data_IF_906968634945
#
_entry.id   IF_906968634945
#
_cell.length_a   1.000
_cell.length_b   1.000
_cell.length_c   1.000
_cell.angle_alpha   90.00
_cell.angle_beta   90.00
_cell.angle_gamma   90.00
#
_symmetry.space_group_name_H-M   'P 1'
#
loop_
_entity.id
_entity.type
_entity.pdbx_description
1 polymer ?
#
# COMPACT_ATOMS: atom_id res chain seq x y z
N UNK A 1 -7.06 37.97 0.56
CA UNK A 1 -7.64 37.69 -0.51
C UNK A 1 -7.38 35.96 -0.04
N UNK A 2 -8.05 34.74 0.38
CA UNK A 2 -7.62 33.42 0.53
C UNK A 2 -7.66 33.00 -1.18
N UNK A 3 -6.84 32.80 -1.78
CA UNK A 3 -7.08 31.53 -3.11
C UNK A 3 -7.47 30.83 -2.38
N UNK A 4 -8.79 30.10 -2.82
CA UNK A 4 -9.45 28.88 -2.52
C UNK A 4 -8.40 28.50 -3.87
N UNK A 5 -7.61 27.31 -2.80
CA UNK A 5 -7.26 26.43 -3.90
C UNK A 5 -7.76 25.43 -4.53
N UNK A 6 -8.37 25.30 -5.48
CA UNK A 6 -9.54 24.60 -5.94
C UNK A 6 -8.84 23.53 -6.77
N UNK A 7 -8.05 23.04 -5.90
CA UNK A 7 -7.15 21.75 -6.47
C UNK A 7 -8.34 20.23 -5.98
N UNK A 8 -8.63 19.40 -6.74
CA UNK A 8 -9.43 18.13 -5.84
C UNK A 8 -8.64 17.60 -4.85
N UNK A 9 -9.73 16.85 -3.63
CA UNK A 9 -8.90 16.64 -2.70
C UNK A 9 -8.24 15.52 -2.80
N UNK A 10 -7.60 14.87 -2.09
CA UNK A 10 -6.23 14.16 -2.16
C UNK A 10 -7.42 12.80 -1.87
N UNK A 11 -7.17 12.13 -2.51
CA UNK A 11 -7.44 10.36 -2.79
C UNK A 11 -6.76 9.68 -1.77
N UNK A 12 -7.93 9.29 -0.97
CA UNK A 12 -7.50 8.05 0.56
C UNK A 12 -7.41 7.04 -0.37
N UNK A 13 -6.63 5.79 -0.13
CA UNK A 13 -6.88 4.31 -0.28
C UNK A 13 -6.07 3.52 0.66
N UNK A 14 -7.03 2.64 1.30
CA UNK A 14 -6.84 1.19 2.01
C UNK A 14 -5.84 0.17 1.20
N UNK A 15 -4.55 0.35 1.57
CA UNK A 15 -3.68 -0.85 0.90
C UNK A 15 -4.30 -1.85 1.22
N UNK A 16 -3.50 -3.02 0.61
CA UNK A 16 -4.04 -4.64 0.36
C UNK A 16 -3.28 -5.05 2.10
N UNK A 17 -4.54 -5.81 2.56
CA UNK A 17 -3.90 -6.15 4.12
C UNK A 17 -2.77 -7.01 3.95
N UNK A 18 -1.46 -6.96 4.52
CA UNK A 18 -0.17 -7.50 4.23
C UNK A 18 0.00 -8.14 5.19
N UNK A 19 -1.15 -8.42 6.25
CA UNK A 19 -0.63 -9.65 7.16
C UNK A 19 -1.50 -10.58 6.79
N UNK A 20 -1.32 -11.92 7.67
CA UNK A 20 -2.25 -12.76 7.82
C UNK A 20 -3.13 -13.04 8.67
N UNK A 21 -4.59 -12.49 8.90
CA UNK A 21 -5.79 -12.10 9.20
C UNK A 21 -6.40 -13.60 9.22
N UNK A 22 -7.46 -14.13 10.31
CA UNK A 22 -8.29 -14.78 10.35
C UNK A 22 -9.32 -14.31 9.35
N UNK A 23 -10.15 -15.23 8.52
CA UNK A 23 -11.52 -14.82 7.59
C UNK A 23 -11.77 -14.08 8.54
N UNK A 24 -12.58 -13.96 9.80
CA UNK A 24 -13.45 -13.67 10.64
C UNK A 24 -12.66 -11.83 10.76
N UNK A 25 -11.60 -12.01 10.93
CA UNK A 25 -10.80 -10.70 11.13
C UNK A 25 -11.69 -9.89 9.77
N UNK A 26 -10.87 -10.62 8.43
CA UNK A 26 -10.76 -9.49 7.60
C UNK A 26 -12.27 -9.62 6.92
N UNK A 27 -13.15 -10.24 7.69
CA UNK A 27 -14.49 -9.65 7.16
C UNK A 27 -15.26 -9.21 7.71
N UNK A 28 -14.69 -8.67 9.09
CA UNK A 28 -15.09 -7.38 10.30
C UNK A 28 -14.36 -6.11 9.29
N UNK A 29 -13.16 -6.42 9.34
CA UNK A 29 -12.66 -5.20 9.12
C UNK A 29 -12.74 -4.39 7.61
N UNK A 30 -13.03 -5.41 6.42
CA UNK A 30 -13.40 -5.07 5.66
C UNK A 30 -15.19 -4.32 5.31
N UNK A 31 -15.73 -4.79 6.84
CA UNK A 31 -17.02 -4.41 6.64
C UNK A 31 -16.97 -2.69 7.70
N UNK A 32 -16.14 -2.90 8.12
CA UNK A 32 -15.48 -1.47 8.99
C UNK A 32 -15.14 -0.15 7.56
N UNK A 33 -14.28 -0.69 6.59
CA UNK A 33 -13.73 -0.13 5.43
C UNK A 33 -15.18 0.44 4.51
N UNK A 34 -15.82 -0.21 4.39
CA UNK A 34 -16.99 -0.20 3.78
C UNK A 34 -17.86 1.12 4.17
N UNK A 35 -17.66 1.07 5.44
CA UNK A 35 -18.61 2.67 6.14
C UNK A 35 -17.46 3.57 6.68
N UNK A 36 -16.31 3.43 6.28
CA UNK A 36 -15.51 4.29 6.16
C UNK A 36 -14.75 5.44 5.22
N UNK A 37 -14.26 6.36 5.25
CA UNK A 37 -14.24 7.81 4.36
C UNK A 37 -13.12 7.40 2.81
N UNK A 38 -12.65 6.27 3.08
CA UNK A 38 -11.91 5.74 2.13
C UNK A 38 -12.54 5.70 0.73
N UNK A 39 -11.96 6.04 -0.70
CA UNK A 39 -12.00 6.66 -1.66
C UNK A 39 -11.89 5.10 -2.72
N UNK A 40 -10.61 4.21 -2.39
CA UNK A 40 -10.43 3.47 -2.59
C UNK A 40 -9.89 2.18 -1.92
N UNK A 41 -10.09 0.90 -2.44
CA UNK A 41 -9.64 -0.65 -1.72
C UNK A 41 -8.75 -1.25 -2.22
N UNK A 42 -7.94 -2.03 -2.45
CA UNK A 42 -7.22 -2.61 -2.92
C UNK A 42 -6.78 -4.17 -2.20
N UNK A 43 -7.79 -4.71 -2.54
CA UNK A 43 -7.77 -5.99 -2.10
C UNK A 43 -6.93 -7.28 -2.80
N UNK A 44 -6.83 -8.58 -1.88
CA UNK A 44 -6.03 -9.38 -2.55
C UNK A 44 -5.00 -9.89 -1.34
N UNK A 45 -4.84 -11.13 -1.79
CA UNK A 45 -3.16 -11.72 -1.37
C UNK A 45 -2.50 -11.47 -1.84
N UNK A 46 -1.39 -10.42 -1.37
CA UNK A 46 -0.81 -10.26 -2.66
C UNK A 46 1.24 -10.12 -1.99
N UNK A 47 0.97 -11.19 -0.35
CA UNK A 47 2.25 -11.11 -0.05
C UNK A 47 2.54 -12.62 0.11
N UNK A 48 1.85 -13.76 0.30
CA UNK A 48 1.91 -15.29 0.10
C UNK A 48 0.97 -16.18 -0.09
N UNK A 49 1.06 -16.52 -0.92
CA UNK A 49 -0.39 -17.67 -1.48
C UNK A 49 -0.56 -18.93 -0.60
N UNK A 50 0.13 -19.20 0.12
CA UNK A 50 -0.16 -20.31 1.02
C UNK A 50 -0.87 -19.65 1.92
N UNK A 51 -1.71 -18.07 1.74
CA UNK A 51 -2.68 -17.68 2.84
C UNK A 51 -3.94 -17.95 2.18
N UNK A 52 -4.92 -18.81 2.49
CA UNK A 52 -6.20 -19.20 1.65
C UNK A 52 -7.32 -18.66 2.73
N UNK A 53 -7.14 -17.59 3.47
CA UNK A 53 -8.40 -17.23 4.32
C UNK A 53 -9.71 -16.76 3.34
N UNK A 54 -9.42 -16.35 2.26
CA UNK A 54 -10.31 -16.21 1.19
C UNK A 54 -9.68 -16.52 -0.43
N UNK A 55 -10.96 -17.18 -0.82
CA UNK A 55 -10.61 -17.62 -2.53
C UNK A 55 -10.84 -16.55 -3.36
N UNK A 56 -10.36 -17.05 -4.75
CA UNK A 56 -10.29 -16.25 -5.48
C UNK A 56 -12.01 -15.27 -5.71
N UNK A 57 -13.04 -16.29 -5.61
CA UNK A 57 -14.36 -16.18 -5.43
C UNK A 57 -14.91 -15.07 -4.46
N UNK A 58 -14.24 -15.37 -3.30
CA UNK A 58 -14.92 -14.91 -1.94
C UNK A 58 -13.52 -13.20 -2.21
N UNK A 59 -12.58 -13.12 -2.94
CA UNK A 59 -12.22 -11.56 -3.27
C UNK A 59 -13.06 -10.69 -4.35
N UNK A 60 -13.75 -11.57 -5.40
CA UNK A 60 -14.79 -10.63 -6.28
C UNK A 60 -15.24 -10.47 -5.86
N UNK A 61 -15.99 -11.21 -4.46
CA UNK A 61 -17.55 -11.26 -3.86
C UNK A 61 -17.60 -9.84 -3.09
N UNK A 62 -16.47 -9.54 -2.08
CA UNK A 62 -16.19 -8.78 -1.25
C UNK A 62 -15.95 -7.61 -2.53
N UNK A 63 -15.07 -7.11 -3.76
CA UNK A 63 -14.96 -6.42 -4.96
C UNK A 63 -16.41 -6.02 -4.93
N UNK A 64 -17.60 -6.84 -5.19
CA UNK A 64 -18.86 -6.33 -5.44
C UNK A 64 -19.43 -5.28 -4.26
N UNK A 65 -19.54 -5.83 -3.29
CA UNK A 65 -20.13 -5.17 -2.14
C UNK A 65 -19.34 -3.78 -1.73
N UNK A 66 -17.69 -4.03 -2.01
CA UNK A 66 -17.23 -2.61 -1.34
C UNK A 66 -17.13 -1.64 -3.01
N UNK A 67 -17.80 -1.91 -3.81
CA UNK A 67 -17.75 -0.97 -4.75
C UNK A 67 -19.44 -1.12 -4.49
N UNK A 68 -20.27 -1.75 -4.20
CA UNK A 68 -22.03 -0.79 -3.43
C UNK A 68 -22.17 -0.14 -3.11
N UNK A 69 -20.89 -0.39 -1.95
CA UNK A 69 -20.47 0.97 -0.89
C UNK A 69 -20.04 2.25 -1.48
N UNK A 70 -19.38 2.49 -3.05
CA UNK A 70 -19.13 3.13 -3.24
C UNK A 70 -17.69 3.34 -3.58
N UNK A 71 -17.16 2.16 -3.05
CA UNK A 71 -15.14 2.44 -3.26
C UNK A 71 -15.23 2.03 -4.73
N UNK A 72 -13.79 2.31 -5.40
CA UNK A 72 -13.39 2.37 -5.95
C UNK A 72 -12.54 0.92 -5.59
N UNK A 73 -12.51 0.09 -6.07
CA UNK A 73 -12.06 -1.72 -5.76
C UNK A 73 -10.68 -1.95 -6.83
N UNK A 74 -9.70 -1.97 -6.35
CA UNK A 74 -8.20 -2.61 -7.21
C UNK A 74 -7.81 -3.90 -6.76
N UNK A 75 -7.73 -4.64 -7.96
CA UNK A 75 -7.21 -6.33 -7.22
C UNK A 75 -6.01 -5.98 -7.48
N UNK A 76 -5.16 -6.42 -6.04
CA UNK A 76 -3.39 -6.51 -5.94
C UNK A 76 -3.65 -8.02 -6.81
N UNK A 77 -1.78 -7.74 -7.23
CA UNK A 77 -1.07 -9.53 -7.66
C UNK A 77 0.10 -9.22 -6.59
N UNK A 78 0.41 -10.61 -6.01
CA UNK A 78 1.74 -10.65 -5.64
C UNK A 78 2.92 -9.97 -6.69
N UNK A 79 3.99 -9.77 -5.49
CA UNK A 79 5.22 -9.18 -5.92
C UNK A 79 5.95 -10.29 -6.41
N UNK A 80 6.30 -11.67 -5.41
CA UNK A 80 6.41 -12.65 -5.88
C UNK A 80 5.85 -14.01 -6.84
N UNK A 81 6.34 -14.42 -8.07
CA UNK A 81 5.50 -15.46 -8.03
C UNK A 81 6.77 -16.84 -8.05
N UNK A 82 6.63 -17.75 -8.09
CA UNK A 82 6.93 -18.93 -7.38
C UNK A 82 6.99 -20.28 -7.95
N UNK A 83 5.52 -20.42 -8.43
CA UNK A 83 5.01 -21.45 -9.24
C UNK A 83 3.89 -21.31 -10.13
N UNK A 84 3.90 -22.26 -10.22
CA UNK A 84 3.21 -22.17 -11.76
C UNK A 84 1.26 -22.66 -11.52
N UNK A 85 0.67 -22.48 -10.07
CA UNK A 85 -0.28 -22.59 -9.53
C UNK A 85 -0.36 -21.34 -9.24
N UNK A 86 0.15 -20.22 -8.57
CA UNK A 86 0.48 -18.84 -8.77
C UNK A 86 0.48 -17.82 -9.97
N UNK A 87 0.91 -18.43 -10.97
CA UNK A 87 1.15 -18.20 -12.43
C UNK A 87 -0.34 -17.64 -12.86
N UNK A 88 -1.01 -19.17 -12.61
CA UNK A 88 -2.73 -19.45 -12.90
C UNK A 88 -3.51 -18.68 -12.34
N UNK A 89 -3.17 -18.19 -10.87
CA UNK A 89 -4.03 -17.54 -10.19
C UNK A 89 -3.74 -15.95 -10.71
N UNK A 90 -2.67 -15.43 -10.96
CA UNK A 90 -2.58 -14.40 -11.55
C UNK A 90 -3.52 -14.07 -13.06
N UNK A 91 -3.06 -14.82 -13.65
CA UNK A 91 -3.69 -14.86 -15.07
C UNK A 91 -4.96 -14.44 -15.12
N UNK A 92 -6.00 -15.52 -13.86
CA UNK A 92 -7.12 -15.16 -13.75
C UNK A 92 -7.42 -14.39 -13.08
N UNK A 93 -7.16 -13.75 -12.37
CA UNK A 93 -6.84 -12.23 -12.17
C UNK A 93 -6.82 -10.73 -12.98
N UNK A 94 -5.97 -10.94 -14.01
CA UNK A 94 -5.60 -10.69 -15.00
C UNK A 94 -6.38 -10.52 -15.88
N UNK A 95 -7.20 -11.51 -16.08
CA UNK A 95 -8.02 -11.77 -17.15
C UNK A 95 -9.59 -11.06 -16.95
N UNK A 96 -9.71 -10.57 -15.71
CA UNK A 96 -11.32 -10.02 -15.55
C UNK A 96 -11.01 -8.64 -15.74
N UNK A 97 -12.45 -7.91 -16.03
CA UNK A 97 -12.49 -6.59 -16.57
C UNK A 97 -13.23 -5.85 -15.87
N UNK A 98 -13.89 -6.33 -14.92
CA UNK A 98 -14.86 -5.96 -13.70
C UNK A 98 -14.46 -4.43 -13.28
N UNK A 99 -12.67 -4.53 -12.69
CA UNK A 99 -11.76 -3.97 -11.91
C UNK A 99 -10.48 -3.32 -11.94
N UNK A 100 -10.22 -2.32 -11.65
CA UNK A 100 -8.22 -2.56 -12.47
C UNK A 100 -7.63 -3.19 -11.61
N UNK A 101 -6.63 -3.80 -12.05
CA UNK A 101 -5.66 -4.53 -11.58
C UNK A 101 -4.19 -3.96 -11.21
N UNK A 102 -4.03 -3.81 -9.77
CA UNK A 102 -2.79 -3.96 -9.14
C UNK A 102 -1.45 -4.79 -9.90
N UNK A 103 -0.98 -4.23 -10.61
CA UNK A 103 0.68 -4.76 -11.32
C UNK A 103 1.87 -5.15 -10.10
N UNK A 104 2.15 -6.31 -9.52
CA UNK A 104 3.33 -6.45 -8.46
C UNK A 104 4.45 -6.77 -9.18
N UNK A 105 4.39 -7.64 -10.50
CA UNK A 105 5.40 -7.96 -10.79
C UNK A 105 5.24 -7.90 -12.45
N UNK A 106 6.51 -8.65 -12.77
CA UNK A 106 6.81 -8.52 -14.75
C UNK A 106 5.89 -8.92 -15.19
N UNK A 107 4.94 -10.27 -14.29
CA UNK A 107 3.92 -11.24 -15.17
C UNK A 107 2.92 -10.73 -15.56
N UNK A 108 2.51 -9.79 -14.10
CA UNK A 108 0.93 -8.59 -14.18
C UNK A 108 1.29 -7.61 -15.74
N UNK A 109 2.67 -6.92 -15.37
CA UNK A 109 2.53 -6.19 -16.21
C UNK A 109 2.43 -6.89 -17.70
N UNK A 110 2.76 -7.84 -18.21
CA UNK A 110 2.56 -8.79 -19.16
C UNK A 110 1.53 -8.92 -19.93
N UNK A 111 0.32 -9.16 -19.18
CA UNK A 111 -1.18 -9.47 -18.88
C UNK A 111 -1.71 -8.32 -18.86
N UNK A 112 -0.92 -7.28 -18.51
CA UNK A 112 -2.14 -6.38 -18.29
C UNK A 112 -1.83 -5.36 -19.66
N UNK A 113 -0.57 -5.23 -20.14
CA UNK A 113 -0.43 -4.98 -21.55
C UNK A 113 -1.54 -4.25 -22.11
N UNK A 114 -1.76 -3.44 -23.14
CA UNK A 114 -3.15 -2.68 -23.10
C UNK A 114 -3.83 -2.38 -22.86
N UNK A 115 -4.25 -2.73 -21.60
CA UNK A 115 -5.23 -2.19 -20.67
C UNK A 115 -4.72 -1.08 -19.76
N UNK A 116 -6.05 -0.52 -18.92
CA UNK A 116 -5.42 0.18 -17.73
C UNK A 116 -5.19 -0.55 -16.55
N UNK A 117 -4.21 -0.29 -15.81
CA UNK A 117 -3.85 -0.59 -14.67
C UNK A 117 -3.44 0.43 -13.76
N UNK A 118 -2.87 -0.37 -12.69
CA UNK A 118 -1.87 0.49 -11.63
C UNK A 118 -1.12 -0.21 -11.13
N UNK A 119 0.20 0.26 -10.87
CA UNK A 119 1.66 -0.23 -10.50
C UNK A 119 1.75 0.07 -8.82
N UNK A 120 2.10 -1.51 -8.14
CA UNK A 120 2.48 -1.15 -6.36
C UNK A 120 3.56 -1.00 -6.68
N UNK A 121 4.03 -0.16 -5.44
CA UNK A 121 5.24 -0.26 -4.65
C UNK A 121 6.60 -0.69 -4.88
N UNK A 122 6.14 -2.11 -5.13
CA UNK A 122 6.79 -3.47 -5.69
C UNK A 122 8.21 -3.82 -7.16
N UNK A 123 7.06 -2.51 -8.22
CA UNK A 123 7.92 -2.81 -9.27
C UNK A 123 8.63 -1.62 -9.56
N UNK A 124 9.95 -1.86 -9.57
CA UNK A 124 10.64 -0.83 -9.53
C UNK A 124 11.12 -0.08 -10.66
N UNK A 125 10.08 1.25 -10.05
CA UNK A 125 10.15 2.87 -11.51
C UNK A 125 11.00 3.71 -10.16
N UNK A 126 11.95 3.80 -10.71
CA UNK A 126 13.07 5.13 -10.54
C UNK A 126 13.72 6.46 -11.35
N UNK A 127 12.80 6.01 -12.05
CA UNK A 127 13.07 7.14 -13.35
C UNK A 127 11.62 7.42 -14.09
N UNK A 128 11.91 8.92 -14.37
CA UNK A 128 10.94 9.34 -15.47
C UNK A 128 10.96 8.61 -17.04
N UNK A 129 11.55 8.05 -17.30
CA UNK A 129 11.78 7.25 -18.40
C UNK A 129 11.14 5.94 -18.30
N UNK A 130 11.48 4.75 -17.04
CA UNK A 130 11.03 3.80 -16.77
C UNK A 130 8.83 4.08 -16.24
N UNK A 131 9.02 5.09 -15.79
CA UNK A 131 7.43 5.24 -15.73
C UNK A 131 6.77 5.49 -17.10
N UNK A 132 7.31 6.15 -17.97
CA UNK A 132 6.61 6.14 -19.53
C UNK A 132 6.59 5.09 -19.71
N UNK A 133 7.71 3.97 -19.90
CA UNK A 133 7.42 2.75 -20.00
C UNK A 133 6.32 2.13 -20.06
N UNK A 134 6.16 2.50 -19.03
CA UNK A 134 4.72 1.75 -17.72
C UNK A 134 3.80 2.18 -18.59
N UNK A 135 3.61 3.84 -18.59
CA UNK A 135 2.49 4.12 -19.01
C UNK A 135 2.38 4.24 -20.50
N UNK A 136 3.01 3.81 -21.35
CA UNK A 136 3.27 2.99 -22.21
C UNK A 136 2.08 1.46 -22.44
N UNK A 137 2.42 0.99 -21.58
CA UNK A 137 1.65 -0.17 -21.14
C UNK A 137 0.60 -0.20 -21.17
N UNK A 138 -0.20 0.89 -20.27
CA UNK A 138 -1.16 1.30 -20.03
C UNK A 138 -1.64 2.06 -18.21
N UNK A 139 -0.31 1.57 -17.81
CA UNK A 139 -0.39 1.99 -16.20
C UNK A 139 -1.01 3.66 -16.22
N UNK A 140 -1.95 3.80 -15.17
CA UNK A 140 -2.90 5.24 -14.83
C UNK A 140 -2.58 5.68 -13.40
N UNK A 141 -1.92 4.74 -12.85
CA UNK A 141 -1.70 4.69 -11.25
C UNK A 141 -0.49 4.86 -11.02
N UNK A 142 0.51 5.49 -10.20
CA UNK A 142 2.13 4.38 -9.86
C UNK A 142 1.63 4.75 -8.53
N UNK A 143 2.52 3.67 -7.53
CA UNK A 143 2.87 3.81 -6.15
C UNK A 143 4.31 3.77 -6.54
N UNK A 144 4.93 4.53 -5.87
CA UNK A 144 6.18 5.05 -5.56
C UNK A 144 6.98 3.76 -5.02
N UNK A 145 8.31 3.18 -5.38
CA UNK A 145 8.77 2.50 -3.87
C UNK A 145 9.40 3.13 -2.97
N UNK A 146 8.79 2.70 -1.72
CA UNK A 146 8.99 3.16 -0.67
C UNK A 146 10.06 4.19 0.01
N UNK A 147 11.55 3.60 -0.49
CA UNK A 147 12.22 4.62 -0.24
C UNK A 147 12.94 6.02 -0.79
N UNK A 148 12.16 6.19 -1.85
CA UNK A 148 11.73 7.23 -2.94
C UNK A 148 11.47 8.26 -1.67
N UNK A 149 12.52 10.00 -1.84
CA UNK A 149 11.83 11.10 -1.38
C UNK A 149 10.87 11.97 -2.25
N UNK A 150 10.41 12.86 -1.82
CA UNK A 150 9.31 13.71 -2.30
C UNK A 150 10.08 14.53 -3.79
N UNK A 151 11.03 15.15 -3.38
CA UNK A 151 11.63 15.69 -4.67
C UNK A 151 12.27 14.40 -5.59
N UNK A 152 12.47 13.57 -5.04
CA UNK A 152 12.67 12.73 -6.87
C UNK A 152 11.09 11.81 -7.29
N UNK A 153 10.30 11.91 -6.53
CA UNK A 153 8.87 11.63 -6.94
C UNK A 153 8.36 12.91 -7.26
N UNK A 154 8.73 13.69 -7.37
CA UNK A 154 8.20 14.88 -8.19
C UNK A 154 9.04 14.89 -9.52
N UNK A 155 10.28 15.19 -9.22
CA UNK A 155 11.07 15.15 -10.91
C UNK A 155 10.28 14.20 -11.43
N UNK A 156 10.12 12.52 -10.73
CA UNK A 156 9.83 11.12 -11.59
C UNK A 156 8.12 11.78 -12.29
N UNK A 157 7.61 12.50 -11.60
CA UNK A 157 5.91 13.03 -12.13
C UNK A 157 5.85 13.93 -11.92
N UNK A 158 6.41 15.35 -12.48
CA UNK A 158 5.63 16.23 -11.81
C UNK A 158 4.79 17.02 -11.97
N UNK A 159 3.80 17.46 -11.19
CA UNK A 159 2.32 18.17 -10.96
C UNK A 159 2.03 18.74 -12.43
N UNK A 160 3.15 19.80 -13.19
CA UNK A 160 2.62 20.60 -14.30
C UNK A 160 2.69 19.87 -15.52
N UNK A 161 4.04 18.73 -15.44
CA UNK A 161 4.03 17.74 -16.64
C UNK A 161 4.55 16.05 -16.32
N UNK A 162 2.75 15.87 -15.96
CA UNK A 162 2.49 14.72 -15.34
C UNK A 162 2.83 13.53 -16.73
N UNK A 163 3.39 12.26 -16.50
CA UNK A 163 3.32 11.70 -17.41
C UNK A 163 2.35 11.09 -17.81
N UNK A 164 2.33 10.43 -19.50
CA UNK A 164 0.63 10.72 -19.36
C UNK A 164 0.97 9.08 -20.39
N UNK A 165 -0.55 8.41 -20.25
CA UNK A 165 -0.51 6.95 -21.41
C UNK A 165 -0.58 7.92 -22.69
N UNK A 166 -0.92 6.80 -23.68
CA UNK A 166 -1.02 6.70 -25.24
C UNK A 166 -2.63 7.88 -25.75
N UNK A 167 -3.60 7.32 -24.38
CA UNK A 167 -4.70 8.11 -25.05
C UNK A 167 -4.62 9.20 -23.90
N UNK A 168 -3.06 9.46 -23.27
CA UNK A 168 -3.20 11.29 -22.88
C UNK A 168 -3.75 11.37 -21.52
N UNK A 169 -4.33 10.52 -20.58
CA UNK A 169 -4.64 10.08 -19.25
C UNK A 169 -3.37 10.46 -18.51
N UNK A 170 -3.28 11.19 -17.63
CA UNK A 170 -1.86 11.83 -16.69
C UNK A 170 -2.14 10.42 -15.52
N UNK A 171 -0.77 9.76 -15.78
CA UNK A 171 -0.59 8.82 -14.25
C UNK A 171 -0.87 9.38 -12.90
N UNK A 172 -1.66 9.08 -12.44
CA UNK A 172 -1.85 9.58 -11.17
C UNK A 172 -0.41 9.09 -9.92
N UNK A 173 -0.09 9.66 -9.03
CA UNK A 173 1.23 9.25 -8.23
C UNK A 173 0.08 9.23 -6.67
N UNK A 174 0.59 8.10 -6.43
CA UNK A 174 -0.24 7.67 -4.90
C UNK A 174 0.59 7.34 -4.21
N UNK A 175 1.33 7.90 -3.02
CA UNK A 175 2.51 7.84 -2.38
C UNK A 175 1.71 6.30 -0.79
N UNK A 176 2.93 5.70 -0.31
CA UNK A 176 3.17 5.37 0.89
C UNK A 176 2.93 6.03 2.02
N UNK A 177 1.69 6.37 2.32
CA UNK A 177 1.03 7.59 3.23
C UNK A 177 1.20 6.84 4.97
N UNK A 178 0.47 5.61 5.15
CA UNK A 178 0.85 5.56 6.51
C UNK A 178 1.37 4.18 6.22
N UNK A 179 1.53 3.13 7.37
CA UNK A 179 2.12 2.04 8.08
C UNK A 179 3.16 1.89 7.98
N UNK A 180 3.70 0.34 7.62
CA UNK A 180 4.97 -0.51 7.75
C UNK A 180 5.05 -0.30 6.53
N UNK A 181 6.83 0.34 6.21
CA UNK A 181 7.02 0.22 4.98
C UNK A 181 7.53 -1.29 4.17
N UNK A 182 6.83 -1.69 3.42
CA UNK A 182 7.33 -3.13 2.61
C UNK A 182 8.81 -2.82 1.87
N UNK A 183 9.41 -3.50 2.51
CA UNK A 183 10.99 -3.60 2.22
C UNK A 183 11.33 -3.95 1.53
N UNK A 184 11.58 -5.81 1.51
CA UNK A 184 12.00 -6.58 0.54
C UNK A 184 11.08 -8.12 0.31
N UNK A 185 11.08 -8.99 -0.46
CA UNK A 185 10.62 -9.96 -0.83
C UNK A 185 11.78 -10.96 -0.78
N UNK A 186 11.49 -12.44 0.06
CA UNK A 186 12.26 -13.20 -0.62
C UNK A 186 11.70 -14.72 -0.50
N UNK A 187 11.73 -15.41 -1.69
CA UNK A 187 11.33 -16.99 -1.98
C UNK A 187 11.17 -17.49 -1.00
N UNK A 188 11.56 -17.51 0.36
CA UNK A 188 12.36 -18.05 1.89
C UNK A 188 11.69 -17.75 2.56
N UNK A 189 10.61 -18.18 2.68
CA UNK A 189 9.82 -17.74 4.83
C UNK A 189 10.86 -17.14 5.30
N UNK A 190 10.31 -15.96 6.00
CA UNK A 190 11.01 -15.36 6.93
C UNK A 190 10.34 -15.92 8.70
N UNK A 191 8.94 -15.87 8.71
CA UNK A 191 8.73 -16.53 9.87
C UNK A 191 8.30 -17.69 9.92
N UNK A 192 8.68 -18.54 8.65
CA UNK A 192 8.88 -20.49 8.80
C UNK A 192 10.35 -20.57 9.48
N UNK A 193 11.46 -19.59 8.72
CA UNK A 193 12.29 -19.62 9.31
C UNK A 193 13.23 -19.66 10.76
N UNK A 194 12.61 -18.58 11.51
CA UNK A 194 12.34 -17.69 12.75
C UNK A 194 11.96 -19.06 13.50
N UNK A 195 10.98 -19.70 13.21
CA UNK A 195 10.44 -20.99 13.97
C UNK A 195 10.92 -23.01 13.52
N UNK A 196 12.43 -22.22 12.50
CA UNK A 196 13.14 -23.41 12.17
C UNK A 196 12.10 -24.43 11.07
N UNK A 197 10.99 -23.86 10.77
CA UNK A 197 10.22 -24.59 9.99
C UNK A 197 10.46 -24.60 8.28
N UNK A 198 10.26 -25.82 7.25
CA UNK A 198 10.33 -25.65 6.04
C UNK A 198 8.91 -24.57 6.05
N UNK A 199 9.50 -24.16 4.83
CA UNK A 199 8.32 -22.95 4.21
C UNK A 199 6.71 -23.97 3.74
N UNK A 200 7.31 -25.03 3.32
CA UNK A 200 6.15 -26.25 3.02
C UNK A 200 5.37 -26.50 3.81
N UNK A 201 6.04 -26.60 5.13
CA UNK A 201 5.07 -26.83 6.67
C UNK A 201 5.28 -25.60 7.86
N UNK A 202 4.96 -24.57 7.43
CA UNK A 202 4.90 -23.44 8.07
C UNK A 202 4.38 -23.26 9.24
N UNK A 203 3.15 -24.27 9.12
CA UNK A 203 2.23 -24.58 10.25
C UNK A 203 1.24 -22.73 10.29
N UNK A 204 1.04 -21.96 9.00
CA UNK A 204 1.02 -20.64 9.21
C UNK A 204 1.01 -19.72 10.71
N UNK A 205 2.67 -19.91 10.66
CA UNK A 205 2.90 -19.13 12.28
C UNK A 205 2.62 -17.67 12.38
N UNK A 206 2.91 -17.35 10.97
CA UNK A 206 2.33 -15.57 10.97
C UNK A 206 0.94 -15.23 11.42
N UNK A 207 -0.24 -15.98 11.71
CA UNK A 207 -1.29 -15.76 12.20
C UNK A 207 -1.50 -15.43 13.57
N UNK A 208 -0.65 -15.91 14.50
CA UNK A 208 0.09 -15.30 15.46
C UNK A 208 0.52 -13.65 16.03
N UNK A 209 1.02 -13.18 14.49
CA UNK A 209 1.58 -11.79 14.70
C UNK A 209 0.76 -10.78 13.78
N UNK A 210 0.02 -10.68 14.41
CA UNK A 210 -1.48 -9.46 13.02
C UNK A 210 -0.71 -8.70 12.92
N UNK A 211 0.61 -8.17 12.66
CA UNK A 211 1.15 -6.93 12.77
C UNK A 211 2.65 -7.18 12.24
N UNK A 212 2.78 -9.07 12.09
CA UNK A 212 4.26 -8.69 11.87
C UNK A 212 5.05 -9.07 13.24
N UNK A 213 6.02 -10.38 12.98
CA UNK A 213 7.15 -10.56 13.78
C UNK A 213 8.47 -9.47 13.95
N UNK A 214 8.00 -9.00 14.94
CA UNK A 214 9.44 -7.79 15.15
C UNK A 214 10.63 -8.21 15.48
N UNK A 215 11.53 -7.79 14.65
CA UNK A 215 13.00 -8.04 15.08
C UNK A 215 13.74 -6.70 15.81
N UNK A 216 14.47 -7.11 16.81
CA UNK A 216 15.18 -6.33 17.38
C UNK A 216 16.52 -6.34 16.65
N UNK A 217 17.92 -5.15 17.28
CA UNK A 217 18.64 -5.21 16.78
C UNK A 217 19.96 -5.34 17.75
N UNK A 218 20.69 -6.20 17.79
CA UNK A 218 21.69 -6.47 19.01
C UNK A 218 22.01 -5.50 20.31
N UNK A 219 21.45 -4.19 19.61
CA UNK A 219 21.86 -3.30 20.62
C UNK A 219 20.31 -3.22 21.45
N UNK A 220 19.15 -3.96 21.27
CA UNK A 220 18.05 -4.17 21.43
C UNK A 220 16.81 -3.06 21.03
N UNK A 221 17.63 -2.41 19.72
CA UNK A 221 16.19 -1.06 19.00
C UNK A 221 15.92 -1.59 18.25
N UNK A 222 14.14 -1.91 17.56
CA UNK A 222 12.95 -2.11 16.90
C UNK A 222 13.60 -1.77 15.66
N UNK A 223 13.80 -2.70 14.95
CA UNK A 223 14.73 -2.92 13.38
C UNK A 223 13.80 -2.94 12.09
N UNK A 224 13.64 -4.36 12.43
CA UNK A 224 12.43 -5.06 11.00
C UNK A 224 11.33 -5.99 11.65
N UNK A 225 10.24 -5.90 10.92
CA UNK A 225 9.16 -6.86 10.85
C UNK A 225 9.34 -7.60 9.87
N UNK A 226 9.47 -8.92 10.20
CA UNK A 226 8.93 -10.38 9.25
C UNK A 226 7.57 -10.77 9.13
N UNK A 227 7.05 -10.49 7.73
CA UNK A 227 5.75 -10.90 7.47
C UNK A 227 6.02 -12.04 6.75
N UNK A 228 5.56 -12.96 6.50
CA UNK A 228 6.15 -14.58 6.07
C UNK A 228 7.22 -14.17 4.82
N UNK A 229 7.01 -14.36 3.95
CA UNK A 229 7.63 -13.85 2.79
C UNK A 229 8.75 -12.15 2.94
N UNK A 230 7.97 -11.46 3.33
CA UNK A 230 8.15 -9.93 3.47
C UNK A 230 8.58 -9.94 4.68
N UNK A 231 9.84 -8.47 4.44
CA UNK A 231 10.28 -7.77 5.45
C UNK A 231 9.58 -6.35 5.36
N UNK A 232 9.53 -5.32 6.46
CA UNK A 232 8.62 -4.18 6.95
C UNK A 232 9.74 -3.79 7.67
N UNK A 233 9.56 -2.53 7.26
CA UNK A 233 10.24 -1.58 8.82
C UNK A 233 9.51 -1.77 9.76
N UNK A 234 10.71 -1.67 11.24
CA UNK A 234 10.05 -1.80 12.41
C UNK A 234 8.75 -0.45 12.68
N UNK A 235 9.01 1.15 12.36
CA UNK A 235 8.23 2.10 12.02
C UNK A 235 6.75 1.95 11.53
N UNK A 236 6.59 2.43 11.44
CA UNK A 236 5.26 3.33 10.74
C UNK A 236 5.24 4.14 9.95
N UNK A 237 5.42 4.48 8.69
CA UNK A 237 5.41 5.37 7.84
C UNK A 237 4.44 6.22 8.40
N UNK A 238 4.67 7.67 8.48
CA UNK A 238 3.45 8.45 8.31
C UNK A 238 3.47 10.32 8.07
N UNK A 239 2.70 10.40 6.92
CA UNK A 239 2.90 11.73 6.24
C UNK A 239 1.83 12.55 6.24
N UNK A 240 0.98 11.99 7.55
CA UNK A 240 -0.47 12.99 7.54
C UNK A 240 -0.46 14.85 7.91
N UNK A 241 0.82 15.65 8.42
CA UNK A 241 0.75 16.66 8.68
C UNK A 241 1.82 17.33 7.40
N UNK A 242 1.91 16.34 6.14
CA UNK A 242 2.65 16.44 5.25
C UNK A 242 1.74 17.09 3.94
N UNK A 243 0.60 17.20 4.17
CA UNK A 243 -0.69 17.41 2.82
C UNK A 243 0.08 18.76 1.97
N UNK A 244 0.04 19.95 1.70
CA UNK A 244 1.40 21.01 1.29
C UNK A 244 2.20 20.17 1.04
N UNK A 245 3.39 19.85 1.43
CA UNK A 245 4.41 19.06 0.66
C UNK A 245 3.99 18.05 -0.41
N UNK A 246 2.70 17.16 -0.33
CA UNK A 246 2.22 16.11 -0.89
C UNK A 246 2.16 16.63 -2.07
N UNK A 247 0.88 17.66 -2.07
CA UNK A 247 0.18 18.31 -3.42
C UNK A 247 1.19 18.62 -3.61
N UNK A 248 2.48 19.83 -3.83
CA UNK A 248 3.27 20.00 -4.04
C UNK A 248 4.75 19.59 -5.03
N UNK A 249 4.15 17.89 -4.68
CA UNK A 249 5.09 17.15 -5.34
C UNK A 249 4.56 16.19 -6.48
N UNK A 250 3.08 16.52 -6.67
CA UNK A 250 2.28 16.01 -7.54
C UNK A 250 1.30 14.80 -6.80
N UNK A 251 1.52 14.77 -5.45
CA UNK A 251 1.04 13.50 -5.10
C UNK A 251 -0.35 13.63 -5.20
N UNK A 252 -1.19 12.59 -5.96
CA UNK A 252 -2.84 13.02 -6.09
C UNK A 252 -3.62 11.84 -5.20
N UNK A 253 -3.17 10.94 -4.23
CA UNK A 253 -3.52 9.64 -3.71
C UNK A 253 -2.32 9.62 -2.47
N UNK A 254 -3.29 8.74 -0.91
CA UNK A 254 -2.69 8.67 -0.35
C UNK A 254 -2.84 6.88 0.25
N UNK A 255 -1.85 6.64 0.41
CA UNK A 255 -2.17 5.02 0.65
C UNK A 255 -2.12 5.15 1.82
N UNK A 256 -2.84 4.17 2.64
CA UNK A 256 -2.89 3.84 4.00
C UNK A 256 -2.76 2.06 3.92
N UNK A 257 -1.76 1.97 4.68
CA UNK A 257 -1.45 0.26 4.74
C UNK A 257 -2.19 -0.49 6.37
N UNK A 258 -3.23 -1.08 6.33
CA UNK A 258 -3.78 -1.42 7.48
C UNK A 258 -2.66 -2.16 8.12
N UNK A 259 -3.32 -1.93 9.71
CA UNK A 259 -3.11 -2.77 11.11
C UNK A 259 -3.43 -3.34 11.67
N UNK A 260 -3.71 -4.25 13.00
CA UNK A 260 -4.15 -5.36 13.13
C UNK A 260 -5.41 -3.81 14.37
N UNK A 261 -5.04 -3.07 14.86
CA UNK A 261 -6.24 -2.22 15.72
C UNK A 261 -5.74 -0.59 15.03
N UNK A 262 -6.43 0.46 15.25
CA UNK A 262 -7.03 1.48 15.13
C UNK A 262 -7.11 1.90 13.99
N UNK A 263 -6.62 0.81 13.14
CA UNK A 263 -6.96 1.58 11.38
C UNK A 263 -8.24 2.36 10.89
N UNK A 264 -9.46 2.14 11.40
CA UNK A 264 -10.07 2.79 11.16
C UNK A 264 -10.02 4.18 11.67
N UNK A 265 -9.53 4.28 12.94
CA UNK A 265 -9.29 5.66 13.28
C UNK A 265 -7.88 6.43 12.36
N UNK A 266 -7.16 6.01 12.71
CA UNK A 266 -6.14 6.38 11.36
C UNK A 266 -6.63 7.22 10.08
N UNK A 267 -7.01 6.10 9.46
CA UNK A 267 -8.35 6.54 8.36
C UNK A 267 -9.05 7.83 8.83
N UNK A 268 -9.86 7.85 9.50
CA UNK A 268 -10.80 9.14 9.83
C UNK A 268 -9.96 9.79 10.57
N UNK A 269 -8.48 10.13 10.97
CA UNK A 269 -7.61 11.01 11.09
C UNK A 269 -7.08 11.84 10.06
N UNK A 270 -6.63 10.59 9.28
CA UNK A 270 -6.33 11.16 7.88
C UNK A 270 -7.50 12.01 7.07
N UNK A 271 -8.39 11.43 6.98
CA UNK A 271 -9.53 12.51 6.37
C UNK A 271 -9.50 13.43 6.93
N UNK A 272 -9.95 13.40 7.93
CA UNK A 272 -10.20 15.23 9.11
C UNK A 272 -9.04 16.01 8.33
N UNK A 273 -7.94 15.60 8.72
CA UNK A 273 -6.96 16.62 8.46
C UNK A 273 -6.82 17.26 6.77
N UNK A 274 -6.84 15.99 5.97
CA UNK A 274 -7.13 16.55 4.25
C UNK A 274 -8.18 16.95 3.47
N UNK A 275 -9.27 16.58 4.16
CA UNK A 275 -10.25 17.18 3.91
C UNK A 275 -11.60 18.54 4.62
N UNK A 276 -11.41 18.04 5.86
CA UNK A 276 -12.03 18.63 6.77
C UNK A 276 -11.30 19.91 7.55
N UNK A 277 -10.42 20.44 7.42
CA UNK A 277 -9.41 21.09 7.81
C UNK A 277 -9.02 21.24 9.90
N UNK A 278 -9.25 19.80 10.37
CA UNK A 278 -8.60 19.27 11.25
C UNK A 278 -6.64 19.70 11.43
N UNK A 279 -6.50 20.32 12.20
CA UNK A 279 -5.11 20.51 13.27
C UNK A 279 -4.39 19.43 12.77
N UNK A 280 -3.16 19.36 12.03
CA UNK A 280 -2.27 18.24 11.41
C UNK A 280 -2.13 17.93 12.74
N UNK A 281 -1.33 19.21 13.47
CA UNK A 281 -0.57 18.90 15.10
C UNK A 281 -1.49 18.21 16.26
N UNK A 282 -2.37 18.44 15.88
CA UNK A 282 -3.61 18.00 16.83
C UNK A 282 -4.24 16.31 16.79
N UNK A 283 -4.40 16.42 15.40
CA UNK A 283 -4.34 14.91 14.78
C UNK A 283 -3.29 14.13 15.04
N UNK A 284 -1.82 14.48 14.66
CA UNK A 284 -0.63 13.52 15.17
C UNK A 284 -0.52 13.01 16.95
N UNK A 285 -1.43 14.18 17.68
CA UNK A 285 -1.49 13.41 19.19
C UNK A 285 -2.32 12.46 19.04
N UNK A 286 -3.76 12.51 18.64
CA UNK A 286 -4.64 11.73 18.62
C UNK A 286 -4.24 10.88 18.11
N UNK A 287 -3.47 10.53 17.07
CA UNK A 287 -3.19 8.99 16.30
C UNK A 287 -1.65 8.18 17.03
N UNK A 288 -0.74 9.32 17.77
CA UNK A 288 0.05 9.27 18.57
C UNK A 288 -0.58 7.83 20.02
N UNK A 289 -1.16 8.56 20.11
CA UNK A 289 -2.75 7.92 21.65
C UNK A 289 -3.51 7.03 21.13
N UNK A 290 -3.35 6.45 20.25
CA UNK A 290 -3.46 5.09 19.73
C UNK A 290 -2.95 3.64 19.84
N UNK A 291 -3.12 2.69 20.21
CA UNK A 291 -2.26 1.03 20.30
C UNK A 291 -1.68 1.02 19.02
N UNK A 292 -0.79 1.58 18.35
CA UNK A 292 -0.41 1.08 16.99
C UNK A 292 0.84 0.18 17.48
N UNK A 293 1.13 -0.83 15.84
CA UNK A 293 2.22 -1.71 16.53
C UNK A 293 3.47 -1.50 16.43
N UNK A 294 3.99 0.19 15.99
CA UNK A 294 4.86 0.57 16.13
C UNK A 294 5.55 2.32 16.43
N UNK A 295 6.68 2.73 16.27
CA UNK A 295 6.93 4.23 16.66
C UNK A 295 6.28 4.89 14.88
N UNK A 296 5.91 6.16 14.79
CA UNK A 296 5.89 6.98 13.39
C UNK A 296 7.30 7.45 12.91
N UNK A 297 7.33 7.30 11.62
CA UNK A 297 8.89 7.81 10.89
C UNK A 297 8.48 8.12 9.73
N UNK A 298 9.07 8.80 9.01
CA UNK A 298 8.86 10.15 8.00
C UNK A 298 10.08 9.83 7.10
N UNK A 299 11.43 9.85 7.59
CA UNK A 299 12.81 9.88 7.10
C UNK A 299 12.75 9.60 5.70
N UNK A 300 12.55 8.61 4.99
CA UNK A 300 12.46 7.87 3.49
C UNK A 300 11.74 9.47 2.98
N UNK A 301 10.93 9.23 2.94
CA UNK A 301 9.87 10.43 2.60
C UNK A 301 10.76 12.03 2.45
N UNK A 302 11.31 12.36 3.41
CA UNK A 302 12.00 13.46 3.43
C UNK A 302 13.64 13.51 3.16
N UNK A 303 14.09 12.30 2.70
CA UNK A 303 15.44 12.27 2.25
C UNK A 303 16.21 12.04 3.15
N UNK A 304 16.01 11.36 4.56
CA UNK A 304 16.29 11.05 5.88
C UNK A 304 16.79 9.13 5.90
N UNK A 305 17.22 8.58 7.19
CA UNK A 305 17.02 7.28 6.99
C UNK A 305 15.91 7.27 7.64
N UNK A 306 15.63 6.04 7.17
CA UNK A 306 14.03 5.33 7.41
C UNK A 306 13.38 4.79 8.55
N UNK A 307 14.51 4.90 9.13
CA UNK A 307 13.92 4.56 11.21
C UNK A 307 13.70 6.39 11.88
N UNK A 308 13.77 7.31 11.03
CA UNK A 308 13.72 8.72 11.67
C UNK A 308 12.50 9.47 11.60
N UNK A 309 12.21 10.39 12.60
CA UNK A 309 10.78 11.02 12.62
C UNK A 309 11.37 12.65 12.46
N UNK A 310 10.90 13.01 11.45
CA UNK A 310 11.05 14.46 11.43
C UNK A 310 9.77 15.51 11.50
N UNK A 311 9.92 16.26 12.53
CA UNK A 311 8.57 17.31 12.87
C UNK A 311 8.52 17.89 11.59
N UNK A 312 7.46 18.99 11.53
CA UNK A 312 7.35 19.62 10.12
C UNK A 312 7.93 21.06 10.27
#
# INVERSE_FOLDING_TARGET
>A
MAIQDNASPMGLTVGPVLYHWSRASLTQFYADVADSPADTVVLGEVVCSRRREYKAADWLSLALELRQAGKEVILGTQALIESEAELRTLRERCAQDDFLVEAGDASALRRLQGRRFTLSPHVNVYSREALQEHAALGAVRWVPPVELDLATIARINPADDPVRTPAGEAVQTEIFGFGRMPLAFSARCFTARHYKLPKDECEFRCLSDPDGLLLKSTEGADFLVLNGIQTQSAGLQCLLDRGPALRGAGITRLRLSPCAQGFIEVLKLHHAVLREGLDAAQALRELNALSLPGALVNGYALGGAGLEWRAA
#
